data_IF_571900052935
#
_entry.id   IF_571900052935
#
_cell.length_a   1.000
_cell.length_b   1.000
_cell.length_c   1.000
_cell.angle_alpha   90.00
_cell.angle_beta   90.00
_cell.angle_gamma   90.00
#
_symmetry.space_group_name_H-M   'P 1'
#
loop_
_entity.id
_entity.type
_entity.pdbx_description
1 polymer ?
#
# COMPACT_ATOMS: atom_id res chain seq x y z
N UNK A 1 19.15 -13.45 -16.88
CA UNK A 1 19.52 -12.14 -16.29
C UNK A 1 18.41 -10.97 -16.86
N UNK A 2 17.49 -10.70 -16.60
CA UNK A 2 16.16 -10.06 -16.50
C UNK A 2 16.26 -8.47 -16.90
N UNK A 3 16.67 -8.30 -17.62
CA UNK A 3 16.79 -6.55 -18.30
C UNK A 3 15.13 -5.77 -18.80
N UNK A 4 14.41 -6.31 -19.20
CA UNK A 4 13.32 -6.38 -19.90
C UNK A 4 12.33 -5.42 -19.37
N UNK A 5 11.36 -4.52 -19.59
CA UNK A 5 10.61 -4.05 -19.27
C UNK A 5 9.86 -4.22 -17.81
N UNK A 6 9.68 -5.40 -17.86
CA UNK A 6 9.05 -6.14 -16.58
C UNK A 6 9.71 -7.18 -16.05
N UNK A 7 11.16 -6.13 -15.81
CA UNK A 7 12.13 -6.96 -14.85
C UNK A 7 11.39 -6.12 -13.60
N UNK A 8 11.44 -7.80 -12.18
CA UNK A 8 11.06 -7.82 -10.95
C UNK A 8 11.86 -6.57 -10.13
N UNK A 9 11.82 -5.49 -9.23
CA UNK A 9 12.31 -4.65 -8.63
C UNK A 9 12.76 -5.32 -7.24
N UNK A 10 14.28 -4.99 -6.10
CA UNK A 10 14.42 -5.69 -5.66
C UNK A 10 13.47 -4.68 -4.50
N UNK A 11 13.53 -5.50 -3.15
CA UNK A 11 12.80 -5.02 -2.16
C UNK A 11 12.56 -3.79 -1.39
N UNK A 12 14.04 -3.51 -1.45
CA UNK A 12 14.14 -2.13 -1.06
C UNK A 12 13.86 -1.09 -2.09
N UNK A 13 13.82 -1.17 -3.48
CA UNK A 13 13.22 -0.19 -4.49
C UNK A 13 11.98 -0.48 -4.40
N UNK A 14 11.12 -1.23 -4.25
CA UNK A 14 10.02 -1.89 -3.55
C UNK A 14 9.26 -0.97 -2.60
N UNK A 15 9.67 -0.94 -1.58
CA UNK A 15 9.53 0.12 -0.22
C UNK A 15 9.35 1.78 -0.96
N UNK A 16 10.40 2.08 -1.35
CA UNK A 16 10.57 3.24 -2.09
C UNK A 16 10.01 3.66 -2.77
N UNK A 17 9.46 2.97 -3.94
CA UNK A 17 8.18 3.38 -4.70
C UNK A 17 7.15 3.37 -4.03
N UNK A 18 6.83 2.66 -2.84
CA UNK A 18 5.29 2.64 -2.07
C UNK A 18 5.76 4.07 -1.84
N UNK A 19 6.57 4.90 -1.10
CA UNK A 19 6.50 5.83 -0.23
C UNK A 19 6.42 7.30 -1.15
N UNK A 20 6.80 7.27 -2.80
CA UNK A 20 6.62 7.92 -3.98
C UNK A 20 5.37 8.09 -3.77
N UNK A 21 4.02 7.24 -3.49
CA UNK A 21 2.51 7.08 -4.16
C UNK A 21 1.92 7.68 -2.58
N UNK A 22 0.72 8.41 -2.92
CA UNK A 22 -0.22 8.84 -1.92
C UNK A 22 -1.32 7.83 -1.37
N UNK A 23 -1.72 7.06 -2.28
CA UNK A 23 -2.29 6.33 -2.46
C UNK A 23 -2.45 4.86 -2.79
N UNK A 24 -3.31 4.03 -2.66
CA UNK A 24 -3.03 2.71 -2.81
C UNK A 24 -4.25 1.95 -2.72
N UNK A 25 -4.25 0.33 -2.22
CA UNK A 25 -5.11 -0.03 -2.45
C UNK A 25 -5.24 -1.08 -1.69
N UNK A 26 -6.44 -1.99 -0.87
CA UNK A 26 -6.44 -3.34 -0.03
C UNK A 26 -6.91 -3.88 -0.70
N UNK A 27 -6.41 -5.38 -0.63
CA UNK A 27 -6.73 -6.28 -1.75
C UNK A 27 -6.92 -7.57 -0.41
N UNK A 28 -8.02 -7.96 -0.42
CA UNK A 28 -8.78 -8.76 0.00
C UNK A 28 -10.19 -9.64 -0.26
N UNK A 29 -10.78 -10.76 0.54
CA UNK A 29 -11.65 -11.46 -0.12
C UNK A 29 -12.74 -11.03 0.66
N UNK A 30 -13.90 -11.07 -0.30
CA UNK A 30 -15.08 -10.99 1.01
C UNK A 30 -16.28 -12.04 0.11
N UNK A 31 -16.67 -12.56 0.98
CA UNK A 31 -17.67 -13.79 0.58
C UNK A 31 -16.94 -14.60 -0.67
N UNK A 32 -16.03 -14.70 -0.42
CA UNK A 32 -15.25 -15.53 -1.28
C UNK A 32 -14.64 -14.75 -2.44
N UNK A 33 -15.08 -13.77 -2.76
CA UNK A 33 -14.80 -12.97 -3.85
C UNK A 33 -13.49 -11.60 -3.66
N UNK A 34 -12.83 -11.61 -4.70
CA UNK A 34 -11.84 -10.86 -4.48
C UNK A 34 -12.38 -8.90 -4.70
N UNK A 35 -11.61 -8.34 -3.71
CA UNK A 35 -12.24 -7.45 -3.17
C UNK A 35 -11.33 -6.38 -3.50
N UNK A 36 -11.19 -4.89 -3.81
CA UNK A 36 -10.51 -3.97 -3.42
C UNK A 36 -11.35 -2.70 -2.96
N UNK A 37 -9.72 -2.35 -1.75
CA UNK A 37 -10.82 -0.83 -1.48
C UNK A 37 -9.56 0.44 -1.57
N UNK A 38 -9.70 1.51 -2.25
CA UNK A 38 -8.76 2.30 -2.35
C UNK A 38 -8.52 3.30 -1.03
N UNK A 39 -7.62 3.42 -0.12
CA UNK A 39 -6.97 3.91 1.33
C UNK A 39 -6.01 5.06 0.46
N UNK A 40 -5.57 5.94 1.23
CA UNK A 40 -4.17 6.58 1.65
C UNK A 40 -3.33 6.23 2.81
N UNK A 41 -2.01 5.93 2.62
CA UNK A 41 -1.01 5.51 3.75
C UNK A 41 -0.13 6.35 3.76
N UNK A 42 0.61 5.64 4.90
CA UNK A 42 2.25 6.13 4.77
C UNK A 42 2.60 4.56 5.16
N UNK A 43 4.39 4.78 4.72
CA UNK A 43 5.07 3.58 4.76
C UNK A 43 6.79 3.74 5.22
N UNK A 44 6.33 4.23 6.87
CA UNK A 44 7.80 4.99 7.06
C UNK A 44 9.08 3.59 7.91
N UNK A 45 8.55 2.50 8.16
CA UNK A 45 9.52 1.63 8.26
C UNK A 45 8.83 -0.58 8.41
N UNK A 46 8.84 -0.28 7.15
CA UNK A 46 8.54 -1.49 7.18
C UNK A 46 7.22 -1.81 7.42
N UNK A 47 6.50 -0.46 7.71
CA UNK A 47 5.29 -1.11 8.22
C UNK A 47 3.88 -0.17 6.71
N UNK A 48 3.08 -0.40 6.78
CA UNK A 48 2.04 0.46 6.07
C UNK A 48 0.75 0.81 7.16
N UNK A 49 0.94 1.97 7.07
CA UNK A 49 -0.30 2.74 7.69
C UNK A 49 -1.12 3.18 7.53
N UNK A 50 -2.63 2.66 7.29
CA UNK A 50 -3.82 3.25 6.36
C UNK A 50 -4.62 4.22 7.88
N UNK A 51 -5.12 5.42 7.50
CA UNK A 51 -5.72 5.76 8.34
C UNK A 51 -7.57 5.36 8.36
N UNK A 52 -7.64 4.92 9.08
CA UNK A 52 -9.27 4.30 9.18
C UNK A 52 -10.48 5.63 9.39
N UNK A 53 -10.41 6.54 10.07
CA UNK A 53 -11.47 7.11 10.61
C UNK A 53 -11.74 6.52 11.70
N UNK A 54 -13.73 6.91 11.49
CA UNK A 54 -13.96 6.28 13.03
C UNK A 54 -14.88 5.27 12.45
N UNK A 55 -14.20 4.76 10.94
CA UNK A 55 -15.32 3.44 10.33
C UNK A 55 -14.70 2.46 10.95
N UNK A 56 -15.77 1.63 11.68
CA UNK A 56 -15.05 0.06 12.11
C UNK A 56 -15.42 -0.83 11.02
N UNK A 57 -15.14 -0.67 10.06
CA UNK A 57 -15.69 -1.52 8.65
C UNK A 57 -13.91 -2.14 8.34
N UNK A 58 -12.83 -1.45 8.72
CA UNK A 58 -11.40 -1.95 8.92
C UNK A 58 -10.73 -2.46 10.00
N UNK A 59 -11.71 -3.00 11.12
CA UNK A 59 -11.59 -3.51 11.92
C UNK A 59 -11.63 -5.89 11.27
N UNK A 60 -12.30 -5.82 10.61
CA UNK A 60 -12.52 -6.99 9.85
C UNK A 60 -10.98 -7.78 9.45
N UNK A 61 -9.93 -6.91 9.35
CA UNK A 61 -8.57 -6.74 9.08
C UNK A 61 -7.84 -7.40 10.27
N UNK A 62 -8.38 -7.08 11.11
CA UNK A 62 -7.35 -7.10 12.38
C UNK A 62 -7.18 -8.33 12.57
N UNK A 63 -5.86 -8.79 12.82
CA UNK A 63 -4.99 -10.20 13.19
C UNK A 63 -5.00 -11.01 11.74
N UNK A 64 -5.27 -10.63 10.75
CA UNK A 64 -5.16 -11.74 9.30
C UNK A 64 -4.23 -11.03 8.57
N UNK A 65 -3.80 -11.96 7.77
CA UNK A 65 -2.88 -11.24 6.55
C UNK A 65 -3.63 -10.77 5.63
N UNK A 66 -2.88 -9.55 5.26
CA UNK A 66 -3.77 -8.66 3.91
C UNK A 66 -2.70 -8.14 2.92
N UNK A 67 -3.35 -8.43 1.82
CA UNK A 67 -2.28 -7.57 0.70
C UNK A 67 -3.00 -5.92 0.47
N UNK A 68 -1.69 -5.33 0.04
CA UNK A 68 -1.53 -3.73 -0.47
C UNK A 68 -0.90 -3.98 -1.68
N UNK A 69 -1.65 -2.64 -2.49
CA UNK A 69 -0.69 -2.94 -3.98
C UNK A 69 -0.62 -1.20 -4.23
N UNK A 70 -0.01 -0.88 -4.97
CA UNK A 70 0.08 0.55 -5.44
C UNK A 70 0.94 0.40 -6.50
N UNK A 71 0.48 1.47 -7.46
CA UNK A 71 1.02 1.66 -8.66
C UNK A 71 1.52 2.76 -9.05
N UNK A 72 1.96 3.43 -10.31
CA UNK A 72 2.24 4.35 -10.80
C UNK A 72 2.40 4.32 -12.48
N UNK A 73 1.44 4.20 -13.09
CA UNK A 73 1.30 3.78 -14.75
C UNK A 73 0.88 4.68 -15.38
N UNK A 74 1.88 5.64 -16.35
CA UNK A 74 1.18 6.95 -17.26
C UNK A 74 0.64 6.60 -18.32
N UNK A 75 -0.66 6.62 -18.36
CA UNK A 75 -0.59 6.06 -20.58
C UNK A 75 -0.27 6.77 -21.52
N UNK A 76 0.80 7.76 -21.23
CA UNK A 76 1.34 8.44 -22.39
C UNK A 76 2.41 8.02 -22.48
N UNK A 77 3.18 7.98 -21.87
CA UNK A 77 4.41 7.30 -21.43
C UNK A 77 4.35 5.84 -21.56
N UNK A 78 3.57 4.44 -21.02
CA UNK A 78 2.91 3.76 -21.31
C UNK A 78 4.09 2.57 -20.39
N UNK A 79 4.93 3.60 -19.23
CA UNK A 79 5.41 3.39 -18.29
C UNK A 79 5.25 3.26 -17.03
N UNK A 80 5.85 2.41 -16.36
CA UNK A 80 5.67 2.86 -14.50
C UNK A 80 5.81 1.77 -13.69
N UNK A 81 5.40 1.62 -12.77
CA UNK A 81 5.50 0.52 -11.74
C UNK A 81 4.47 0.21 -11.05
N UNK A 82 4.45 -1.55 -10.43
CA UNK A 82 3.44 -2.01 -9.66
C UNK A 82 4.07 -2.74 -8.52
N UNK A 83 3.50 -2.87 -7.20
CA UNK A 83 4.16 -3.53 -6.15
C UNK A 83 3.00 -3.49 -5.45
N UNK A 84 3.59 -4.67 -4.70
CA UNK A 84 2.22 -5.62 -3.98
C UNK A 84 2.90 -5.93 -2.76
N UNK A 85 2.26 -5.78 -1.27
CA UNK A 85 2.75 -6.10 -0.07
C UNK A 85 2.05 -6.51 0.30
N UNK A 86 2.50 -7.87 1.24
CA UNK A 86 1.41 -8.53 2.22
C UNK A 86 2.22 -8.81 3.48
N UNK A 87 1.43 -8.93 4.25
CA UNK A 87 1.37 -8.82 5.61
C UNK A 87 0.97 -8.57 6.63
N UNK A 88 0.62 -9.03 8.18
CA UNK A 88 -0.63 -9.33 9.02
C UNK A 88 -0.36 -7.91 9.43
N UNK A 89 -2.12 -7.62 9.64
CA UNK A 89 -2.80 -6.74 9.61
C UNK A 89 -3.37 -6.89 11.27
N UNK A 90 -2.91 -5.15 11.81
CA UNK A 90 -3.42 -4.87 13.61
C UNK A 90 -3.85 -3.36 13.20
N UNK A 91 -5.05 -3.81 14.17
CA UNK A 91 -5.71 -2.02 14.82
C UNK A 91 -4.85 -1.23 15.73
N UNK A 92 -4.20 -0.23 15.49
CA UNK A 92 -3.29 0.02 16.60
C UNK A 92 -4.20 2.01 16.67
N UNK A 93 -4.26 1.92 18.22
CA UNK A 93 -5.09 3.27 18.80
C UNK A 93 -3.69 3.51 19.42
N UNK A 94 -3.99 5.26 18.94
CA UNK A 94 -2.51 6.05 19.14
C UNK A 94 -1.57 5.74 18.47
N UNK A 95 -0.42 6.31 18.76
CA UNK A 95 0.86 6.24 18.07
C UNK A 95 2.11 4.81 18.68
N UNK A 96 1.63 4.70 19.99
CA UNK A 96 2.72 3.71 20.75
C UNK A 96 3.07 2.42 20.24
N UNK A 97 1.96 2.12 19.12
CA UNK A 97 2.32 0.53 18.88
C UNK A 97 2.96 0.66 17.39
N UNK A 98 3.77 1.77 16.48
CA UNK A 98 4.16 2.16 15.25
C UNK A 98 5.54 1.97 15.13
N UNK A 99 5.87 1.23 14.78
CA UNK A 99 7.87 1.55 14.69
C UNK A 99 7.87 2.77 13.74
N UNK A 100 9.11 2.55 14.17
CA UNK A 100 9.55 3.96 13.56
C UNK A 100 8.90 5.54 13.31
N UNK A 101 7.54 5.44 13.89
CA UNK A 101 6.93 6.43 14.12
C UNK A 101 7.07 7.86 15.19
N UNK A 102 7.65 8.64 14.58
CA UNK A 102 8.01 9.76 15.55
C UNK A 102 7.08 10.61 16.22
N UNK A 103 6.32 10.62 17.37
CA UNK A 103 5.17 11.17 17.56
C UNK A 103 5.22 12.67 17.70
N UNK A 104 6.27 12.75 18.04
CA UNK A 104 6.69 14.51 17.42
C UNK A 104 5.98 14.93 16.23
N UNK A 105 6.12 14.52 14.92
CA UNK A 105 5.78 14.50 14.23
C UNK A 105 4.26 14.45 13.44
N UNK A 106 3.79 13.69 14.70
CA UNK A 106 2.15 13.15 14.13
C UNK A 106 1.59 12.41 13.02
N UNK A 107 0.47 12.13 12.47
CA UNK A 107 0.46 11.49 11.31
C UNK A 107 -0.16 12.66 10.29
N UNK A 108 0.56 12.24 9.00
CA UNK A 108 0.20 13.33 7.63
C UNK A 108 -1.12 14.14 8.08
N UNK A 109 -2.20 13.27 8.24
CA UNK A 109 -3.31 14.13 7.52
C UNK A 109 -3.90 14.21 8.83
N UNK A 110 -3.30 15.03 9.69
CA UNK A 110 -4.23 15.91 10.84
C UNK A 110 -5.11 15.00 11.59
N UNK A 111 -4.73 13.60 11.53
CA UNK A 111 -6.21 13.03 11.90
C UNK A 111 -5.62 12.76 13.41
N UNK A 112 -6.47 13.11 14.19
CA UNK A 112 -6.90 13.04 15.58
C UNK A 112 -6.24 11.65 16.39
N UNK A 113 -5.41 11.48 17.48
CA UNK A 113 -4.32 10.68 17.69
C UNK A 113 -5.44 9.17 18.93
N UNK A 114 -6.88 9.94 18.51
CA UNK A 114 -8.21 8.54 19.06
C UNK A 114 -8.56 7.35 17.99
N UNK A 115 -8.34 8.24 16.43
CA UNK A 115 -8.71 7.44 15.68
C UNK A 115 -8.07 5.91 15.54
N UNK A 116 -8.53 4.77 15.57
CA UNK A 116 -7.62 3.93 15.09
C UNK A 116 -7.19 3.77 13.58
N UNK A 117 -5.74 3.48 13.34
CA UNK A 117 -4.47 2.95 12.03
C UNK A 117 -4.54 1.39 11.90
N UNK A 118 -4.91 0.99 10.79
CA UNK A 118 -4.74 0.19 10.23
C UNK A 118 -3.50 -0.36 9.93
N UNK A 119 -2.23 -0.99 10.09
CA UNK A 119 -1.27 -0.86 10.07
C UNK A 119 -0.75 -2.38 9.47
N UNK A 120 -0.19 -2.57 8.47
CA UNK A 120 0.29 -3.93 7.63
C UNK A 120 1.80 -4.03 8.43
N UNK A 121 2.28 -5.21 8.71
CA UNK A 121 3.58 -5.51 9.11
C UNK A 121 4.15 -6.15 7.92
N UNK A 122 4.83 -5.30 7.05
CA UNK A 122 4.85 -6.17 5.62
C UNK A 122 6.33 -7.19 6.05
N UNK A 123 5.38 -8.33 5.44
CA UNK A 123 6.64 -9.36 5.73
C UNK A 123 7.00 -9.61 4.35
N UNK A 124 6.35 -9.41 3.14
CA UNK A 124 6.50 -10.04 1.71
C UNK A 124 6.27 -8.70 0.97
N UNK A 125 7.24 -8.12 -0.42
CA UNK A 125 6.93 -7.68 -1.01
C UNK A 125 7.62 -7.59 -2.20
N UNK A 126 7.02 -7.46 -3.37
CA UNK A 126 7.21 -8.02 -4.91
C UNK A 126 6.48 -6.99 -5.42
N UNK A 127 7.75 -6.53 -6.96
CA UNK A 127 7.31 -5.46 -7.61
C UNK A 127 8.26 -5.47 -8.85
N UNK A 128 7.64 -4.82 -9.96
CA UNK A 128 8.21 -5.11 -11.23
C UNK A 128 7.64 -3.50 -12.13
N UNK A 129 8.89 -3.00 -12.42
CA UNK A 129 8.67 -1.93 -13.31
C UNK A 129 7.91 -2.50 -14.52
N UNK A 130 6.90 -1.88 -15.37
CA UNK A 130 5.47 -2.13 -15.98
C UNK A 130 5.85 -1.26 -17.75
N UNK A 131 5.86 -1.92 -18.75
CA UNK A 131 5.45 -1.68 -19.91
C UNK A 131 4.72 -1.52 -20.73
N UNK A 132 3.14 -0.64 -21.01
CA UNK A 132 2.25 -1.02 -21.30
C UNK A 132 1.72 -1.45 -22.66
N UNK A 133 1.70 -2.20 -23.43
CA UNK A 133 1.31 -2.16 -24.50
C UNK A 133 0.60 -1.22 -25.11
N UNK A 134 1.20 -0.40 -26.69
CA UNK A 134 0.46 0.52 -27.08
C UNK A 134 -1.06 -0.13 -28.10
N UNK A 135 -2.28 0.13 -27.17
CA UNK A 135 -3.85 0.08 -27.55
C UNK A 135 -4.08 1.01 -28.75
N UNK A 136 -4.49 1.03 -29.78
CA UNK A 136 -5.08 2.30 -30.63
C UNK A 136 -6.07 2.71 -29.63
N UNK A 137 -7.21 2.11 -29.34
CA UNK A 137 -8.16 2.16 -28.61
C UNK A 137 -8.36 2.70 -27.15
N UNK A 138 -7.02 2.60 -26.20
CA UNK A 138 -6.78 2.62 -24.97
C UNK A 138 -6.89 4.05 -24.69
N UNK A 139 -6.51 5.06 -25.47
CA UNK A 139 -6.17 6.33 -25.19
C UNK A 139 -8.04 7.54 -25.38
N UNK A 140 -9.07 6.45 -25.26
CA UNK A 140 -10.48 7.36 -26.23
C UNK A 140 -11.37 7.84 -24.82
#
# INVERSE_FOLDING_TARGET
MTTGPDAPLAPGRCMALLRSVPTGRLLYTEGALPAVHPVTFVAPNGEIIVPTGDDGWFERFDGGLLAFHAEQLEAPVRTGWSVVAIGRARLVRGTDGLRGFDGAHGVPWGIGTEDPLLVIDVEHISGRRATLPWWPGACS
#
